data_IF_924842276923
#
_entry.id   IF_924842276923
#
_cell.length_a   1.000
_cell.length_b   1.000
_cell.length_c   1.000
_cell.angle_alpha   90.00
_cell.angle_beta   90.00
_cell.angle_gamma   90.00
#
_symmetry.space_group_name_H-M   'P 1'
#
loop_
_entity.id
_entity.type
_entity.pdbx_description
1 polymer ?
#
# COMPACT_ATOMS: atom_id res chain seq x y z
N UNK A 1 6.01 7.39 0.46
CA UNK A 1 4.74 6.62 0.44
C UNK A 1 4.20 6.87 -1.10
N UNK A 2 4.07 8.27 -1.39
CA UNK A 2 3.65 9.28 -2.63
C UNK A 2 4.17 8.97 -3.65
N UNK A 3 5.69 8.42 -4.07
CA UNK A 3 6.45 7.78 -4.97
C UNK A 3 5.62 6.49 -5.11
N UNK A 4 5.53 5.70 -4.52
CA UNK A 4 5.10 3.97 -4.31
C UNK A 4 3.55 3.77 -4.85
N UNK A 5 2.71 5.59 -4.62
CA UNK A 5 1.39 5.44 -4.96
C UNK A 5 1.16 5.69 -6.51
N UNK A 6 1.76 6.33 -7.04
CA UNK A 6 1.70 7.38 -8.37
C UNK A 6 2.37 6.11 -8.84
N UNK A 7 3.04 5.16 -8.55
CA UNK A 7 3.41 4.14 -9.19
C UNK A 7 2.42 3.27 -9.25
N UNK A 8 1.49 2.50 -8.25
CA UNK A 8 0.49 2.02 -8.35
C UNK A 8 -0.84 2.34 -9.38
N UNK A 9 -1.10 3.42 -9.31
CA UNK A 9 -1.99 4.42 -9.94
C UNK A 9 -1.73 3.62 -11.09
N UNK A 10 -0.34 4.07 -11.53
CA UNK A 10 -0.02 3.64 -13.18
C UNK A 10 -0.25 2.32 -13.37
N UNK A 11 0.18 1.68 -12.53
CA UNK A 11 0.05 0.13 -12.94
C UNK A 11 -1.08 -0.08 -12.99
N UNK A 12 -2.20 -0.12 -12.47
CA UNK A 12 -3.86 0.15 -12.15
C UNK A 12 -4.59 0.44 -13.49
N UNK A 13 -4.08 1.86 -13.77
CA UNK A 13 -4.89 2.32 -14.90
C UNK A 13 -4.56 1.81 -16.46
N UNK A 14 -3.29 0.76 -16.46
CA UNK A 14 -2.71 0.32 -17.93
C UNK A 14 -2.94 -1.33 -17.36
N UNK A 15 -3.43 -1.93 -18.69
CA UNK A 15 -3.57 -2.94 -19.17
C UNK A 15 -2.40 -3.48 -20.05
N UNK A 16 -1.61 -3.05 -20.72
CA UNK A 16 -0.83 -3.00 -21.54
C UNK A 16 0.75 -3.32 -20.74
N UNK A 17 1.38 -4.24 -20.91
CA UNK A 17 2.68 -4.61 -20.36
C UNK A 17 3.96 -3.40 -20.40
N UNK A 18 4.02 -3.47 -21.74
CA UNK A 18 4.66 -2.35 -22.12
C UNK A 18 4.58 -0.89 -21.22
N UNK A 19 3.36 -0.35 -21.04
CA UNK A 19 3.12 0.85 -20.13
C UNK A 19 3.52 0.55 -18.69
N UNK A 20 3.38 -1.07 -18.19
CA UNK A 20 3.75 -1.70 -16.56
C UNK A 20 5.09 -1.36 -16.96
N UNK A 21 6.02 -1.85 -17.88
CA UNK A 21 7.29 -2.14 -18.02
C UNK A 21 8.43 -0.48 -17.66
N UNK A 22 7.57 0.45 -18.58
CA UNK A 22 8.01 1.92 -18.43
C UNK A 22 7.88 2.31 -17.20
N UNK A 23 6.66 2.18 -16.61
CA UNK A 23 6.14 2.83 -15.11
C UNK A 23 6.82 2.63 -14.30
N UNK A 24 7.67 0.90 -14.16
CA UNK A 24 8.45 0.19 -12.94
C UNK A 24 9.79 0.88 -13.60
N UNK A 25 10.76 0.62 -14.34
CA UNK A 25 11.63 1.40 -14.64
C UNK A 25 11.99 2.89 -14.28
N UNK A 26 11.08 3.98 -14.74
CA UNK A 26 10.85 5.02 -14.34
C UNK A 26 10.85 4.89 -12.36
N UNK A 27 9.84 4.11 -11.92
CA UNK A 27 9.56 4.47 -10.98
C UNK A 27 11.79 3.48 -9.96
N UNK A 28 11.88 2.83 -10.09
CA UNK A 28 13.08 1.95 -10.10
C UNK A 28 14.58 3.04 -10.75
N UNK A 29 14.27 3.73 -11.29
CA UNK A 29 15.11 5.24 -11.49
C UNK A 29 15.35 5.94 -11.09
N UNK A 30 14.47 6.35 -10.62
CA UNK A 30 14.07 7.54 -9.28
C UNK A 30 13.79 6.83 -7.63
N UNK A 31 13.56 6.11 -7.27
CA UNK A 31 13.47 5.90 -6.28
C UNK A 31 14.69 5.64 -5.29
N UNK A 32 14.84 5.71 -4.08
CA UNK A 32 15.52 5.32 -3.39
C UNK A 32 15.86 4.23 -2.70
N UNK A 33 17.48 3.59 -2.67
CA UNK A 33 17.29 2.17 -2.73
C UNK A 33 16.01 1.08 -1.90
N UNK A 34 16.39 1.41 -0.62
CA UNK A 34 15.04 1.42 0.48
C UNK A 34 14.04 1.12 -0.39
N UNK A 35 13.83 2.21 -0.94
CA UNK A 35 12.05 2.22 -1.40
C UNK A 35 11.98 1.61 -2.45
N UNK A 36 12.76 1.28 -2.95
CA UNK A 36 12.93 -0.35 -4.16
C UNK A 36 12.72 -1.45 -3.93
N UNK A 37 13.82 -1.73 -3.09
CA UNK A 37 13.81 -2.71 -2.43
C UNK A 37 12.49 -3.31 -2.25
N UNK A 38 11.78 -2.71 -1.34
CA UNK A 38 10.27 -2.71 -0.42
C UNK A 38 9.39 -2.48 -1.41
N UNK A 39 9.28 -2.23 -2.66
CA UNK A 39 8.27 -1.90 -4.06
C UNK A 39 8.52 -3.21 -4.38
N UNK A 40 10.10 -3.92 -5.00
CA UNK A 40 10.09 -5.10 -5.46
C UNK A 40 9.34 -6.50 -4.82
N UNK A 41 9.95 -6.16 -3.42
CA UNK A 41 9.13 -7.23 -2.55
C UNK A 41 7.74 -7.37 -2.67
N UNK A 42 6.86 -6.33 -2.93
CA UNK A 42 5.93 -6.45 -2.85
C UNK A 42 4.90 -6.58 -3.98
N UNK A 43 5.50 -5.70 -5.44
CA UNK A 43 5.41 -6.58 -6.94
C UNK A 43 5.65 -7.78 -7.21
N UNK A 44 6.66 -8.22 -6.56
CA UNK A 44 6.90 -9.88 -6.81
C UNK A 44 6.18 -10.58 -6.12
N UNK A 45 4.87 -10.22 -4.93
CA UNK A 45 4.08 -11.18 -4.46
C UNK A 45 4.02 -11.09 -2.76
N UNK A 46 5.29 -10.65 -2.62
CA UNK A 46 5.99 -10.52 -0.74
C UNK A 46 4.98 -9.54 -0.30
N UNK A 47 4.26 -10.22 1.02
CA UNK A 47 3.69 -10.01 2.04
C UNK A 47 4.10 -9.74 3.59
N UNK A 48 4.15 -9.28 4.23
CA UNK A 48 4.33 -8.97 5.89
C UNK A 48 3.09 -9.31 6.09
N UNK A 49 3.51 -10.84 6.65
CA UNK A 49 2.53 -11.33 7.42
C UNK A 49 1.61 -11.07 8.29
N UNK A 50 0.48 -11.36 8.10
CA UNK A 50 -0.75 -10.52 8.66
C UNK A 50 -0.59 -9.05 9.86
N UNK A 51 -0.39 -8.29 9.89
CA UNK A 51 0.30 -7.27 10.84
C UNK A 51 -0.78 -6.91 11.94
N UNK A 52 -1.85 -6.85 11.75
CA UNK A 52 -3.19 -6.06 12.22
C UNK A 52 -4.34 -7.40 11.49
N UNK A 53 -5.40 -7.74 12.73
CA UNK A 53 -6.62 -8.38 12.52
C UNK A 53 -7.54 -7.03 11.91
N UNK A 54 -8.27 -8.23 10.65
CA UNK A 54 -9.15 -7.25 9.99
C UNK A 54 -10.25 -6.26 10.81
N UNK A 55 -10.75 -6.94 11.30
CA UNK A 55 -11.81 -6.84 12.41
C UNK A 55 -10.92 -5.23 13.35
N UNK A 56 -10.05 -5.52 13.67
CA UNK A 56 -9.64 -4.03 14.15
C UNK A 56 -9.50 -2.84 13.13
N UNK A 57 -9.01 -2.99 12.22
CA UNK A 57 -8.91 -2.32 10.89
C UNK A 57 -10.28 -1.38 10.94
N UNK A 58 -11.48 -2.69 10.58
CA UNK A 58 -13.34 -2.25 10.40
C UNK A 58 -12.98 -0.99 11.54
N UNK A 59 -12.91 -1.94 12.83
CA UNK A 59 -13.33 -1.09 13.78
C UNK A 59 -12.93 0.63 14.22
N UNK A 60 -11.72 0.37 14.05
CA UNK A 60 -10.97 1.61 13.41
C UNK A 60 -11.39 2.47 12.78
N UNK A 61 -11.97 2.27 11.39
CA UNK A 61 -11.63 2.91 10.39
C UNK A 61 -13.81 3.66 10.81
N UNK A 62 -14.12 2.75 11.21
CA UNK A 62 -15.99 3.09 11.89
C UNK A 62 -15.45 4.45 13.07
N UNK A 63 -14.47 4.19 13.90
CA UNK A 63 -14.61 4.69 14.54
C UNK A 63 -13.91 6.39 14.16
N UNK A 64 -13.23 6.60 13.44
CA UNK A 64 -12.81 7.28 13.30
C UNK A 64 -13.37 8.07 12.07
N UNK A 65 -14.52 7.26 11.64
CA UNK A 65 -15.45 8.08 10.24
C UNK A 65 -16.32 8.57 11.02
N UNK A 66 -16.91 8.03 12.26
CA UNK A 66 -18.18 8.26 13.03
C UNK A 66 -19.08 7.70 12.52
N UNK A 67 -18.83 6.24 11.73
CA UNK A 67 -20.32 5.64 11.10
C UNK A 67 -19.99 4.59 12.03
N UNK A 68 -21.68 3.72 12.10
CA UNK A 68 -22.29 2.52 13.32
C UNK A 68 -21.11 1.47 11.57
N UNK A 69 -21.46 0.27 12.60
CA UNK A 69 -20.63 -0.65 11.26
C UNK A 69 -22.02 -1.50 10.58
N UNK A 70 -22.80 -0.97 10.81
CA UNK A 70 -24.28 -1.54 9.89
C UNK A 70 -24.11 -0.38 8.59
N UNK A 71 -23.66 0.80 8.34
CA UNK A 71 -23.32 1.39 7.55
C UNK A 71 -22.12 1.09 6.76
N UNK A 72 -20.55 1.18 7.41
CA UNK A 72 -19.71 0.55 6.99
C UNK A 72 -19.70 -0.77 6.19
N UNK A 73 -20.57 -2.08 6.67
CA UNK A 73 -21.29 -3.05 6.11
C UNK A 73 -21.67 -2.84 4.71
N UNK A 74 -22.76 -2.25 5.03
CA UNK A 74 -23.48 -1.31 3.58
C UNK A 74 -22.26 -0.93 2.49
N UNK A 75 -21.59 -0.05 2.86
CA UNK A 75 -20.29 0.39 1.77
C UNK A 75 -19.54 -0.64 1.55
N UNK A 76 -19.08 -1.72 2.51
CA UNK A 76 -18.36 -2.46 2.28
C UNK A 76 -19.01 -3.62 0.82
N UNK A 77 -20.35 -3.55 1.14
CA UNK A 77 -21.34 -4.47 -0.22
C UNK A 77 -21.13 -4.08 -0.92
N UNK A 78 -21.35 -2.70 -1.13
CA UNK A 78 -21.23 -1.94 -2.87
C UNK A 78 -20.23 -1.94 -3.31
N UNK A 79 -18.55 -1.51 -2.41
CA UNK A 79 -17.52 -1.49 -3.07
C UNK A 79 -16.68 -3.02 -3.25
N UNK A 80 -16.82 -3.89 -2.53
CA UNK A 80 -16.41 -5.32 -2.36
C UNK A 80 -15.19 -5.27 -1.88
N UNK A 81 -14.29 -3.90 -1.65
CA UNK A 81 -13.26 -4.39 -1.01
C UNK A 81 -12.74 -3.29 -0.09
N UNK A 82 -11.93 -4.30 0.86
CA UNK A 82 -12.13 -3.39 2.29
C UNK A 82 -10.82 -2.26 2.24
N UNK A 83 -10.04 -2.13 1.55
CA UNK A 83 -8.89 -1.12 1.87
C UNK A 83 -10.12 0.15 0.48
N UNK A 84 -10.38 -0.41 -0.03
CA UNK A 84 -11.39 0.69 -0.95
C UNK A 84 -12.27 1.32 -0.09
N UNK A 85 -12.98 0.47 0.77
CA UNK A 85 -13.49 0.84 1.54
C UNK A 85 -13.59 1.78 2.88
N UNK A 86 -12.16 1.35 3.52
CA UNK A 86 -12.06 2.24 4.94
C UNK A 86 -11.31 3.53 3.76
N UNK A 87 -10.58 3.49 2.66
CA UNK A 87 -10.36 4.65 1.95
C UNK A 87 -11.29 6.08 1.95
N UNK A 88 -12.45 5.37 0.95
CA UNK A 88 -13.34 6.01 0.95
C UNK A 88 -14.39 6.73 2.48
N UNK A 89 -14.51 5.60 3.14
CA UNK A 89 -15.43 6.25 4.80
C UNK A 89 -15.01 7.10 5.21
N UNK A 90 -12.82 7.03 5.37
CA UNK A 90 -12.14 8.08 6.55
C UNK A 90 -12.10 9.39 6.56
N UNK A 91 -12.56 10.37 7.06
CA UNK A 91 -12.56 11.66 6.86
C UNK A 91 -11.18 12.36 6.15
N UNK A 92 -11.51 13.67 5.47
CA UNK A 92 -9.65 14.22 5.27
C UNK A 92 -9.50 14.08 5.77
N UNK A 93 -7.98 13.70 5.52
CA UNK A 93 -6.70 13.71 6.24
C UNK A 93 -6.45 15.24 6.92
N UNK A 94 -6.00 15.23 8.61
CA UNK A 94 -5.93 16.54 8.86
C UNK A 94 -4.60 17.16 9.12
N UNK A 95 -3.89 15.45 9.03
CA UNK A 95 -2.44 16.42 9.23
C UNK A 95 -1.53 16.72 8.18
N UNK A 96 -0.42 17.64 8.33
CA UNK A 96 0.74 17.75 7.38
C UNK A 96 0.80 16.57 6.16
N UNK A 97 0.70 16.53 4.52
CA UNK A 97 0.87 15.38 3.83
C UNK A 97 2.51 15.08 4.34
N UNK A 98 2.34 13.24 4.66
CA UNK A 98 3.35 12.69 4.44
C UNK A 98 4.67 12.33 3.98
N UNK A 99 6.03 12.99 3.68
CA UNK A 99 7.02 12.80 2.64
C UNK A 99 7.74 11.52 2.55
N UNK A 100 7.62 10.51 4.11
CA UNK A 100 8.40 9.43 4.29
C UNK A 100 7.91 8.80 2.93
N UNK A 101 9.07 7.79 2.89
CA UNK A 101 9.37 6.94 1.76
C UNK A 101 8.30 5.59 1.85
N UNK A 102 8.96 4.67 0.88
CA UNK A 102 8.24 3.20 1.28
C UNK A 102 9.02 2.74 2.36
N UNK A 103 9.57 2.90 2.31
CA UNK A 103 10.85 2.04 3.63
C UNK A 103 10.66 2.24 4.77
N UNK A 104 10.14 3.79 4.90
CA UNK A 104 10.16 4.03 6.47
C UNK A 104 8.79 3.83 6.70
N UNK A 105 7.84 4.28 6.04
CA UNK A 105 6.61 3.07 6.19
C UNK A 105 6.45 2.35 6.61
N UNK A 106 7.21 1.04 6.00
CA UNK A 106 7.65 0.07 6.10
C UNK A 106 7.37 -0.61 7.41
N UNK A 107 8.97 -0.05 7.29
CA UNK A 107 9.51 -0.87 8.80
C UNK A 107 9.77 -0.33 10.07
N UNK A 108 8.99 1.45 9.74
CA UNK A 108 8.84 2.49 11.18
C UNK A 108 7.72 2.13 11.46
N UNK A 109 6.65 2.04 10.68
CA UNK A 109 5.02 2.08 10.82
C UNK A 109 4.21 0.78 10.64
N UNK A 110 4.53 0.12 10.03
CA UNK A 110 4.00 -0.99 9.43
C UNK A 110 3.72 -2.33 10.37
N UNK A 111 5.36 -2.45 9.39
CA UNK A 111 6.25 -3.90 10.54
C UNK A 111 5.87 -3.72 12.42
N UNK A 112 6.20 -2.76 12.44
CA UNK A 112 6.27 -2.42 14.47
C UNK A 112 4.84 -2.63 15.18
N UNK A 113 3.88 -2.66 14.03
CA UNK A 113 2.75 -2.74 14.42
C UNK A 113 2.36 -4.14 14.81
N UNK A 114 3.10 -5.41 14.65
CA UNK A 114 2.87 -6.62 14.48
C UNK A 114 3.11 -6.87 16.24
N UNK A 115 2.41 -7.43 16.58
CA UNK A 115 2.56 -8.24 18.20
C UNK A 115 2.51 -6.82 19.55
N UNK A 116 1.83 -5.87 19.15
CA UNK A 116 1.39 -4.71 19.66
C UNK A 116 -0.07 -5.06 20.19
N UNK A 117 -0.53 -4.54 21.18
CA UNK A 117 -1.72 -4.75 22.12
C UNK A 117 -2.50 -4.05 20.93
N UNK A 118 -4.19 -4.51 20.20
CA UNK A 118 -4.58 -4.21 19.95
C UNK A 118 -5.11 -2.69 20.26
N UNK A 119 -5.22 -1.73 21.34
CA UNK A 119 -5.17 -0.73 21.23
C UNK A 119 -4.31 0.39 20.90
N UNK A 120 -3.01 -0.41 21.34
CA UNK A 120 -1.73 0.14 20.37
C UNK A 120 -1.64 0.55 19.02
N UNK A 121 -2.31 -0.91 18.16
CA UNK A 121 -2.19 -1.25 17.43
C UNK A 121 -3.33 0.13 16.74
N UNK A 122 -4.70 0.16 17.35
CA UNK A 122 -5.28 0.93 16.94
C UNK A 122 -5.12 2.69 16.60
N UNK A 123 -4.15 2.96 17.99
CA UNK A 123 -3.67 4.07 18.11
C UNK A 123 -2.89 4.84 16.41
N UNK A 124 -1.81 3.88 16.58
CA UNK A 124 -0.70 4.13 15.33
C UNK A 124 -1.62 3.90 14.36
N UNK A 125 -3.12 3.35 13.88
CA UNK A 125 -3.55 3.20 12.70
C UNK A 125 -4.12 4.51 12.22
N UNK A 126 -4.69 5.23 13.68
CA UNK A 126 -5.05 6.70 13.33
C UNK A 126 -4.31 7.38 13.14
N UNK A 127 -3.08 7.69 13.79
CA UNK A 127 -1.70 8.22 13.79
C UNK A 127 -1.36 8.36 11.74
N UNK A 128 -1.66 7.17 11.87
CA UNK A 128 -1.10 6.44 9.88
C UNK A 128 -2.04 7.46 8.84
N UNK A 129 -4.11 7.27 9.50
CA UNK A 129 -4.54 6.90 8.64
C UNK A 129 -4.67 8.77 8.70
N UNK A 130 -4.43 9.59 9.09
CA UNK A 130 -4.23 11.21 9.79
C UNK A 130 -3.89 12.06 8.98
N UNK A 131 -2.58 11.06 8.03
CA UNK A 131 -1.95 12.10 7.10
C UNK A 131 -1.69 11.23 5.85
N UNK A 132 -2.20 10.06 5.52
CA UNK A 132 -2.31 9.76 4.14
C UNK A 132 -3.79 10.26 3.84
N UNK A 133 -3.73 10.49 2.09
CA UNK A 133 -4.31 10.55 1.29
C UNK A 133 -5.19 9.10 0.86
N UNK A 134 -6.73 9.12 0.63
CA UNK A 134 -6.55 8.29 -0.38
C UNK A 134 -6.04 7.39 -0.79
N UNK A 135 -5.33 7.00 -1.74
CA UNK A 135 -4.71 6.50 -2.30
C UNK A 135 -3.44 6.00 -1.10
N UNK A 136 -3.23 6.98 -0.44
CA UNK A 136 -1.90 5.75 0.50
C UNK A 136 -2.41 5.17 1.75
N UNK A 137 -4.18 5.54 2.21
CA UNK A 137 -5.12 4.92 2.68
C UNK A 137 -4.93 3.81 2.38
N UNK A 138 -5.54 3.05 0.82
CA UNK A 138 -5.97 2.13 0.34
C UNK A 138 -4.74 1.17 0.25
N UNK A 139 -3.45 1.77 0.02
CA UNK A 139 -1.97 0.88 -0.03
C UNK A 139 -1.92 0.30 0.85
N UNK A 140 -1.57 1.35 2.20
CA UNK A 140 -1.49 0.78 3.68
C UNK A 140 -2.30 -0.37 4.16
N UNK A 141 -3.64 0.11 3.63
CA UNK A 141 -4.68 -1.26 4.27
C UNK A 141 -3.96 -2.64 3.44
N UNK A 142 -4.18 -2.62 1.92
CA UNK A 142 -3.76 -3.42 0.98
C UNK A 142 -2.13 -4.34 1.43
N UNK A 143 -1.30 -3.56 2.11
CA UNK A 143 0.10 -3.66 2.36
C UNK A 143 -0.02 -4.35 3.47
N UNK A 144 -1.01 -4.22 4.56
CA UNK A 144 -1.29 -4.82 6.27
C UNK A 144 -2.05 -6.08 5.72
N UNK A 145 -3.17 -5.86 4.95
CA UNK A 145 -3.71 -7.17 4.69
C UNK A 145 -3.06 -8.28 3.70
N UNK A 146 -1.99 -7.86 2.96
CA UNK A 146 -1.56 -8.96 2.68
C UNK A 146 -2.41 -9.11 0.80
N UNK A 147 -3.29 -8.47 0.68
CA UNK A 147 -4.29 -8.04 -0.65
C UNK A 147 -3.93 -7.62 -1.53
N UNK A 148 -2.24 -7.12 -1.82
CA UNK A 148 -1.92 -6.13 -2.67
C UNK A 148 -1.64 -6.94 -3.91
N UNK A 149 -2.04 -6.42 -5.44
CA UNK A 149 -2.00 -7.08 -6.46
C UNK A 149 -2.39 -6.04 -7.38
N UNK A 150 -1.65 -5.94 -8.04
CA UNK A 150 -1.51 -4.75 -9.21
C UNK A 150 -1.60 -5.06 -10.77
N UNK A 151 -1.65 -6.68 -11.24
CA UNK A 151 -0.96 -6.87 -12.25
C UNK A 151 -0.45 -6.85 -13.11
N UNK A 152 1.10 -7.08 -11.99
CA UNK A 152 2.42 -6.77 -12.41
C UNK A 152 3.18 -8.42 -11.62
N UNK A 153 3.26 -9.37 -12.73
CA UNK A 153 4.36 -10.56 -12.91
C UNK A 153 5.57 -10.15 -12.23
N UNK A 154 6.19 -11.59 -10.88
CA UNK A 154 8.25 -11.33 -10.78
C UNK A 154 8.75 -11.11 -12.42
N UNK A 155 8.18 -12.29 -13.07
CA UNK A 155 9.21 -11.78 -14.58
C UNK A 155 9.28 -10.21 -14.76
N UNK A 156 7.83 -9.48 -14.41
CA UNK A 156 7.79 -8.17 -15.47
C UNK A 156 8.62 -7.11 -14.09
N UNK A 157 8.55 -7.23 -13.05
CA UNK A 157 9.70 -6.78 -12.07
C UNK A 157 11.33 -6.97 -12.33
N UNK A 158 11.75 -8.75 -12.51
CA UNK A 158 12.85 -8.81 -12.95
C UNK A 158 13.30 -8.10 -14.23
N UNK A 159 12.50 -8.05 -15.60
CA UNK A 159 12.53 -7.22 -16.48
C UNK A 159 12.96 -5.65 -16.19
N UNK A 160 12.27 -5.25 -15.31
CA UNK A 160 12.43 -3.65 -15.19
C UNK A 160 13.54 -3.49 -14.56
N UNK A 161 14.17 -4.11 -13.58
CA UNK A 161 15.57 -4.44 -12.91
C UNK A 161 16.61 -4.17 -13.85
N UNK A 162 16.50 -5.37 -14.63
CA UNK A 162 17.39 -5.70 -15.64
C UNK A 162 18.12 -4.38 -16.77
N UNK A 163 16.30 -3.76 -16.81
CA UNK A 163 16.46 -3.14 -17.58
C UNK A 163 17.47 -1.27 -17.15
N UNK A 164 17.50 -1.18 -16.06
CA UNK A 164 17.96 -0.25 -15.18
C UNK A 164 19.25 -0.46 -14.94
N UNK A 165 19.87 -1.98 -14.36
CA UNK A 165 20.68 -1.92 -14.22
C UNK A 165 21.99 -2.69 -15.42
N UNK A 166 20.96 -2.48 -16.69
CA UNK A 166 21.73 -2.63 -17.63
C UNK A 166 22.16 -4.13 -18.08
N UNK A 167 21.06 -5.44 -17.18
CA UNK A 167 21.81 -6.46 -17.51
C UNK A 167 21.09 -7.18 -17.73
N UNK A 168 21.57 -8.35 -18.75
CA UNK A 168 20.57 -9.43 -18.86
C UNK A 168 19.74 -9.68 -17.77
N UNK A 169 18.26 -9.37 -18.08
CA UNK A 169 16.87 -10.27 -17.69
C UNK A 169 17.27 -11.60 -17.46
N UNK A 170 18.43 -12.32 -17.85
CA UNK A 170 18.32 -13.68 -17.56
C UNK A 170 19.25 -14.17 -16.27
N UNK A 171 20.15 -13.06 -15.84
CA UNK A 171 21.18 -12.64 -14.95
C UNK A 171 20.67 -12.37 -13.32
N UNK A 172 19.38 -11.71 -13.74
CA UNK A 172 18.49 -11.00 -12.40
C UNK A 172 17.52 -12.03 -11.70
#
# INVERSE_FOLDING_TARGET
MRRFAQLYQSLDASTATTDKLAALQAYFAAAPAGDAAWAVYFLAGGKPRQVVPTALMRETACAMAGIDDWLFEACYQAVGDLAETIAHVLPAPTGPADEAGLAEWVEQRLLPLRGLPPAEQAARLREAWSVLDATGRFLLVKLIGGGFRVGVSKLLVTRALAAVARLDAKQV
#
